data_IF_776532369828
#
_entry.id   IF_776532369828
#
_cell.length_a   1.000
_cell.length_b   1.000
_cell.length_c   1.000
_cell.angle_alpha   90.00
_cell.angle_beta   90.00
_cell.angle_gamma   90.00
#
_symmetry.space_group_name_H-M   'P 1'
#
loop_
_entity.id
_entity.type
_entity.pdbx_description
1 polymer ?
#
# COMPACT_ATOMS: atom_id res chain seq x y z
N UNK A 1 3.19 -9.79 9.16
CA UNK A 1 3.95 -9.66 7.56
C UNK A 1 3.57 -9.93 6.37
N UNK A 2 3.34 -8.68 5.62
CA UNK A 2 3.32 -9.54 4.17
C UNK A 2 4.05 -9.71 3.31
N UNK A 3 4.07 -10.28 2.03
CA UNK A 3 4.73 -10.72 1.29
C UNK A 3 4.66 -11.16 -0.10
N UNK A 4 4.97 -10.40 -1.16
CA UNK A 4 4.38 -10.81 -2.40
C UNK A 4 5.70 -11.85 -3.23
N UNK A 5 5.54 -12.68 -3.76
CA UNK A 5 6.54 -13.57 -3.99
C UNK A 5 6.33 -14.21 -5.89
N UNK A 6 7.30 -13.82 -6.32
CA UNK A 6 7.56 -14.01 -7.88
C UNK A 6 6.25 -12.61 -8.13
N UNK A 7 5.31 -11.91 -8.12
CA UNK A 7 4.20 -11.40 -8.60
C UNK A 7 4.28 -10.89 -9.71
N UNK A 8 3.64 -11.04 -11.28
CA UNK A 8 3.64 -10.49 -11.63
C UNK A 8 2.24 -10.37 -12.66
N UNK A 9 2.31 -9.04 -13.21
CA UNK A 9 0.72 -9.21 -13.90
C UNK A 9 1.10 -8.59 -14.92
N UNK A 10 0.02 -9.12 -16.01
CA UNK A 10 0.28 -8.89 -17.55
C UNK A 10 -0.85 -8.19 -17.84
N UNK A 11 -1.38 -7.18 -18.62
CA UNK A 11 -2.48 -6.72 -19.11
C UNK A 11 -2.10 -6.36 -20.65
N UNK A 12 -2.47 -7.68 -21.46
CA UNK A 12 -2.42 -8.18 -22.82
C UNK A 12 -1.20 -8.44 -22.71
N UNK A 13 -0.11 -8.54 -23.94
CA UNK A 13 1.18 -8.68 -23.99
C UNK A 13 2.43 -7.81 -23.14
N UNK A 14 1.91 -6.56 -22.39
CA UNK A 14 2.48 -5.70 -21.65
C UNK A 14 2.04 -6.19 -19.80
N UNK A 15 3.71 -6.44 -19.71
CA UNK A 15 3.48 -6.72 -17.93
C UNK A 15 3.36 -5.07 -17.38
N UNK A 16 2.43 -5.19 -16.03
CA UNK A 16 2.73 -3.52 -15.51
C UNK A 16 4.26 -4.14 -14.12
N UNK A 17 4.21 -5.29 -13.83
CA UNK A 17 5.41 -5.41 -12.94
C UNK A 17 5.90 -7.15 -13.24
N UNK A 18 6.86 -7.14 -13.15
CA UNK A 18 7.22 -8.75 -13.22
C UNK A 18 8.40 -9.19 -11.63
N UNK A 19 8.06 -10.40 -11.84
CA UNK A 19 8.91 -11.07 -10.77
C UNK A 19 9.16 -10.16 -9.65
N UNK A 20 8.71 -9.46 -9.25
CA UNK A 20 8.36 -9.02 -7.74
C UNK A 20 8.77 -9.64 -6.40
N UNK A 21 9.66 -9.62 -5.83
CA UNK A 21 9.38 -9.94 -4.47
C UNK A 21 10.31 -8.93 -3.80
N UNK A 22 9.07 -8.65 -2.13
CA UNK A 22 9.40 -7.77 -1.45
C UNK A 22 8.30 -8.09 -0.19
N UNK A 23 8.98 -7.73 1.21
CA UNK A 23 8.23 -8.43 2.06
C UNK A 23 7.86 -6.82 2.95
N UNK A 24 6.83 -6.77 3.46
CA UNK A 24 6.53 -5.70 4.30
C UNK A 24 6.72 -5.86 5.94
N UNK A 25 6.77 -5.48 6.65
CA UNK A 25 7.20 -5.86 7.87
C UNK A 25 6.28 -4.93 8.66
N UNK A 26 6.16 -5.69 10.28
CA UNK A 26 5.47 -4.63 11.63
C UNK A 26 6.52 -2.95 11.80
N UNK A 27 5.66 -2.04 12.54
CA UNK A 27 6.57 -0.96 12.58
C UNK A 27 6.79 -0.02 11.36
N UNK A 28 6.35 -0.56 10.00
CA UNK A 28 6.33 0.35 9.19
C UNK A 28 5.67 0.86 8.35
N UNK A 29 5.79 1.86 7.96
CA UNK A 29 4.54 3.03 7.17
C UNK A 29 5.22 2.79 5.80
N UNK A 30 4.64 1.93 4.73
CA UNK A 30 5.97 2.02 3.99
C UNK A 30 4.65 3.01 2.43
N UNK A 31 5.32 4.04 2.02
CA UNK A 31 4.69 4.88 1.10
C UNK A 31 5.02 4.23 -0.41
N UNK A 32 3.70 3.65 -0.90
CA UNK A 32 4.12 3.39 -2.76
C UNK A 32 4.08 4.47 -3.52
N UNK A 33 5.38 4.41 -4.16
CA UNK A 33 5.10 5.69 -5.23
C UNK A 33 5.47 4.44 -6.62
N UNK A 34 5.24 5.78 -7.78
CA UNK A 34 5.19 5.32 -8.99
C UNK A 34 4.65 6.08 -9.89
N UNK A 35 5.10 6.68 -11.22
CA UNK A 35 4.50 7.38 -12.05
C UNK A 35 2.96 6.87 -12.23
N UNK A 36 2.58 7.80 -13.02
CA UNK A 36 0.76 7.40 -13.15
C UNK A 36 0.48 6.15 -14.01
N UNK A 37 -0.17 4.95 -13.63
CA UNK A 37 -0.93 3.75 -14.76
C UNK A 37 0.55 2.96 -14.46
N UNK A 38 1.22 3.18 -13.74
CA UNK A 38 2.92 2.26 -13.40
C UNK A 38 2.02 0.86 -12.24
N UNK A 39 0.72 0.42 -12.13
CA UNK A 39 0.24 -0.48 -11.58
C UNK A 39 -0.14 -0.54 -9.91
N UNK A 40 0.30 1.01 -8.97
CA UNK A 40 0.27 1.07 -7.44
C UNK A 40 -1.13 0.73 -6.99
N UNK A 41 -2.37 1.31 -7.52
CA UNK A 41 -3.03 0.85 -6.97
C UNK A 41 -4.08 -0.81 -7.08
N UNK A 42 -3.12 -1.06 -8.44
CA UNK A 42 -3.72 -2.34 -8.88
C UNK A 42 -2.56 -3.78 -8.06
N UNK A 43 -1.08 -2.76 -7.32
CA UNK A 43 -0.40 -3.77 -6.36
C UNK A 43 -1.63 -3.95 -5.23
N UNK A 44 -1.85 -2.81 -4.43
CA UNK A 44 -2.41 -3.06 -3.17
C UNK A 44 -3.80 -3.82 -3.41
N UNK A 45 -4.18 -4.09 -4.76
CA UNK A 45 -5.57 -5.22 -5.11
C UNK A 45 -4.95 -6.47 -5.14
N UNK A 46 -4.03 -6.81 -5.75
CA UNK A 46 -3.50 -7.92 -5.48
C UNK A 46 -2.69 -8.10 -3.44
N UNK A 47 -2.41 -7.60 -3.63
CA UNK A 47 -1.94 -7.88 -1.67
C UNK A 47 -3.20 -8.06 -1.15
N UNK A 48 -4.27 -7.30 -1.12
CA UNK A 48 -5.28 -7.44 -0.54
C UNK A 48 -6.61 -8.83 -1.11
N UNK A 49 -6.20 -9.49 -1.92
CA UNK A 49 -6.42 -10.68 -2.81
C UNK A 49 -7.94 -10.40 -3.29
N UNK A 50 -8.29 -9.05 -3.89
CA UNK A 50 -9.13 -8.42 -4.87
C UNK A 50 -8.97 -9.17 -6.10
N UNK A 51 -7.45 -9.01 -7.03
CA UNK A 51 -6.98 -9.55 -7.62
C UNK A 51 -5.95 -10.58 -7.87
N UNK A 52 -6.18 -11.68 -8.69
CA UNK A 52 -5.24 -12.48 -8.83
C UNK A 52 -4.01 -12.00 -9.96
N UNK A 53 -2.52 -12.32 -9.26
CA UNK A 53 -1.76 -11.66 -9.86
C UNK A 53 -1.62 -13.37 -11.21
N UNK A 54 -1.15 -12.96 -12.49
CA UNK A 54 -0.77 -13.23 -13.69
C UNK A 54 0.25 -14.91 -13.27
N UNK A 55 1.45 -14.56 -12.43
CA UNK A 55 1.92 -15.61 -11.54
C UNK A 55 2.81 -15.10 -10.34
N UNK A 56 2.69 -16.33 -9.70
CA UNK A 56 3.62 -15.95 -7.96
C UNK A 56 2.16 -15.56 -7.13
N UNK A 57 2.49 -15.04 -6.16
CA UNK A 57 1.41 -15.42 -4.60
C UNK A 57 1.72 -14.59 -4.05
N UNK A 58 0.86 -14.08 -2.84
CA UNK A 58 0.90 -13.30 -1.98
C UNK A 58 0.74 -14.26 -0.26
N UNK A 59 1.81 -13.91 0.81
CA UNK A 59 1.60 -14.77 1.98
C UNK A 59 1.65 -13.92 2.84
N UNK A 60 0.54 -13.96 3.91
CA UNK A 60 0.42 -12.74 4.82
C UNK A 60 0.50 -14.08 6.12
N UNK A 61 1.39 -13.96 7.33
CA UNK A 61 1.82 -14.41 8.59
C UNK A 61 0.36 -14.98 9.35
N UNK A 62 0.10 -16.40 9.26
CA UNK A 62 -1.02 -17.17 9.69
C UNK A 62 -1.49 -16.10 11.11
N UNK A 63 -2.75 -16.20 11.04
CA UNK A 63 -3.41 -15.11 12.37
C UNK A 63 -3.36 -14.17 12.24
N UNK A 64 -2.62 -13.33 11.23
CA UNK A 64 -3.01 -11.48 10.92
C UNK A 64 -4.07 -11.56 9.83
N UNK A 65 -4.84 -10.69 10.72
CA UNK A 65 -5.60 -9.55 10.11
C UNK A 65 -5.48 -8.61 9.17
N UNK A 66 -5.70 -8.78 8.10
CA UNK A 66 -5.58 -7.61 6.86
C UNK A 66 -6.52 -6.83 6.90
N UNK A 67 -6.46 -5.56 6.65
CA UNK A 67 -7.73 -4.58 6.47
C UNK A 67 -7.21 -3.79 5.29
N UNK A 68 -7.93 -3.19 4.55
CA UNK A 68 -7.93 -2.30 3.27
C UNK A 68 -8.81 -1.34 3.24
N UNK A 69 -9.15 -0.20 2.89
CA UNK A 69 -10.00 1.32 2.30
C UNK A 69 -10.71 0.67 1.02
N UNK A 70 -11.62 0.00 1.56
CA UNK A 70 -13.18 -0.24 0.68
C UNK A 70 -13.58 0.99 -0.52
N UNK A 71 -13.65 0.52 -1.44
CA UNK A 71 -13.94 2.22 -2.41
C UNK A 71 -15.23 2.03 -3.01
N UNK A 72 -16.10 0.72 -2.56
CA UNK A 72 -17.39 0.62 -2.96
C UNK A 72 -18.15 1.56 -1.65
N UNK A 73 -18.26 2.83 -1.53
CA UNK A 73 -18.93 3.53 -0.87
C UNK A 73 -20.68 3.41 -0.33
N UNK A 74 -21.17 2.88 -1.72
CA UNK A 74 -22.80 2.71 -1.60
C UNK A 74 -22.81 0.90 -0.99
N UNK A 75 -22.01 0.11 -0.50
CA UNK A 75 -21.90 -1.44 -0.21
C UNK A 75 -22.89 -1.21 1.13
N UNK A 76 -22.67 -0.41 1.85
CA UNK A 76 -23.31 -0.31 3.28
C UNK A 76 -23.99 0.54 3.91
N UNK A 77 -24.55 1.14 2.54
CA UNK A 77 -26.15 1.77 2.84
C UNK A 77 -27.30 1.37 3.51
N UNK A 78 -27.31 0.50 3.44
CA UNK A 78 -28.46 -0.39 4.54
C UNK A 78 -27.91 -0.23 5.80
N UNK A 79 -26.85 -0.43 6.46
CA UNK A 79 -26.36 -0.11 7.90
C UNK A 79 -25.96 1.10 8.27
N UNK A 80 -26.29 1.34 9.84
CA UNK A 80 -25.75 2.28 10.49
C UNK A 80 -24.15 2.38 10.56
N UNK A 81 -24.09 4.42 10.64
CA UNK A 81 -22.70 4.38 10.39
C UNK A 81 -21.77 3.78 11.53
N UNK A 82 -21.81 4.03 12.68
CA UNK A 82 -21.04 3.14 13.88
C UNK A 82 -21.00 1.41 13.52
N UNK A 83 -22.15 1.00 13.12
CA UNK A 83 -21.99 -0.52 12.64
C UNK A 83 -20.90 -1.04 11.53
N UNK A 84 -21.13 -0.18 10.38
CA UNK A 84 -20.52 -0.14 9.11
C UNK A 84 -18.66 0.12 9.69
N UNK A 85 -18.25 0.74 10.74
CA UNK A 85 -17.14 0.53 11.30
C UNK A 85 -16.91 -0.35 11.65
N UNK A 86 -17.25 -0.57 12.56
CA UNK A 86 -17.13 -1.84 13.74
C UNK A 86 -16.90 -3.41 13.19
N UNK A 87 -17.85 -3.34 11.93
CA UNK A 87 -17.54 -4.42 10.52
C UNK A 87 -16.56 -4.31 10.17
N UNK A 88 -15.17 -3.31 10.09
CA UNK A 88 -14.09 -3.53 9.88
C UNK A 88 -13.10 -4.79 10.67
N UNK A 89 -13.79 -5.31 11.88
CA UNK A 89 -13.30 -6.45 12.53
C UNK A 89 -14.52 -7.54 12.33
N UNK A 90 -15.04 -8.28 11.25
CA UNK A 90 -15.62 -8.94 10.93
C UNK A 90 -16.44 -10.30 12.17
N UNK A 91 -15.14 -10.45 12.51
CA UNK A 91 -15.47 -11.30 13.55
C UNK A 91 -16.19 -11.09 15.13
N UNK A 92 -15.55 -9.86 15.12
CA UNK A 92 -15.84 -9.04 16.60
C UNK A 92 -17.55 -8.62 16.19
N UNK A 93 -18.26 -7.86 14.81
CA UNK A 93 -19.70 -7.81 14.60
C UNK A 93 -20.39 -8.79 14.54
N UNK A 94 -19.93 -9.97 13.86
CA UNK A 94 -20.59 -11.51 14.31
C UNK A 94 -20.98 -11.55 15.70
N UNK A 95 -20.03 -11.46 16.67
CA UNK A 95 -19.81 -11.88 18.17
C UNK A 95 -21.06 -10.89 18.85
N UNK A 96 -21.16 -9.85 17.95
CA UNK A 96 -21.87 -8.89 18.76
C UNK A 96 -23.61 -8.96 18.34
N UNK A 97 -23.96 -9.21 17.04
CA UNK A 97 -25.43 -9.62 16.33
C UNK A 97 -25.17 -10.92 16.95
N UNK A 98 -24.67 -12.00 17.11
CA UNK A 98 -25.05 -13.23 17.59
C UNK A 98 -25.45 -12.96 18.90
N UNK A 99 -24.92 -12.57 19.78
CA UNK A 99 -25.07 -11.97 21.58
C UNK A 99 -27.01 -11.31 21.30
N UNK A 100 -26.88 -10.27 20.80
CA UNK A 100 -28.17 -9.82 20.44
C UNK A 100 -29.16 -10.09 20.27
N UNK A 101 -28.98 -11.47 18.87
CA UNK A 101 -30.11 -12.72 18.73
C UNK A 101 -30.25 -13.74 20.49
N UNK A 102 -29.23 -13.67 20.83
CA UNK A 102 -29.42 -15.04 21.82
C UNK A 102 -29.89 -14.56 22.94
N UNK A 103 -29.80 -13.18 23.60
CA UNK A 103 -30.53 -12.56 24.60
C UNK A 103 -31.63 -12.15 23.98
N UNK A 104 -31.91 -11.83 22.89
CA UNK A 104 -33.55 -11.27 22.42
C UNK A 104 -34.16 -12.68 22.60
N UNK A 105 -34.22 -13.81 22.42
CA UNK A 105 -34.86 -14.89 22.49
C UNK A 105 -36.02 -14.96 23.86
N UNK A 106 -36.81 -15.28 23.71
CA UNK A 106 -37.82 -15.45 24.48
C UNK A 106 -37.79 -16.84 25.00
N UNK A 107 -37.07 -17.55 24.95
CA UNK A 107 -36.90 -19.20 24.59
C UNK A 107 -35.21 -19.27 25.14
N UNK A 108 -34.71 -18.58 25.86
CA UNK A 108 -33.13 -18.73 26.30
C UNK A 108 -33.06 -20.30 27.06
N UNK A 109 -32.21 -20.96 26.49
CA UNK A 109 -32.15 -22.86 26.91
C UNK A 109 -30.72 -22.42 27.43
N UNK A 110 -30.78 -23.88 28.24
CA UNK A 110 -29.23 -24.08 29.01
C UNK A 110 -28.09 -23.93 27.55
N UNK A 111 -28.28 -24.13 26.46
CA UNK A 111 -27.53 -24.40 25.32
C UNK A 111 -26.90 -23.16 24.78
N UNK A 112 -28.11 -22.26 25.25
CA UNK A 112 -27.87 -20.94 24.42
C UNK A 112 -27.11 -19.60 25.64
N UNK A 113 -27.41 -20.43 26.94
CA UNK A 113 -26.44 -19.56 27.64
C UNK A 113 -24.85 -20.24 28.35
N UNK A 114 -24.60 -21.25 27.55
CA UNK A 114 -23.22 -22.27 27.30
C UNK A 114 -22.28 -21.25 26.16
N UNK A 115 -23.57 -21.33 24.54
CA UNK A 115 -23.09 -20.57 23.84
C UNK A 115 -22.48 -18.99 24.17
N UNK A 116 -23.69 -18.22 24.71
CA UNK A 116 -23.30 -16.56 24.92
C UNK A 116 -22.12 -16.47 25.97
N UNK A 117 -21.95 -17.81 26.65
CA UNK A 117 -20.69 -17.55 27.80
C UNK A 117 -19.60 -17.55 27.03
N UNK A 118 -19.62 -18.52 25.75
CA UNK A 118 -18.28 -18.89 24.77
C UNK A 118 -17.78 -17.38 24.03
N UNK A 119 -19.29 -16.37 23.76
CA UNK A 119 -19.35 -15.52 22.75
C UNK A 119 -18.93 -14.57 23.42
N UNK A 120 -19.16 -14.61 24.93
CA UNK A 120 -18.82 -13.13 25.88
C UNK A 120 -16.61 -13.30 26.15
N UNK A 121 -16.61 -14.39 26.21
CA UNK A 121 -15.09 -14.76 26.28
C UNK A 121 -14.28 -14.02 25.16
N UNK A 122 -14.69 -14.66 23.96
CA UNK A 122 -14.46 -13.66 22.73
C UNK A 122 -14.39 -12.47 22.60
N UNK A 123 -15.86 -11.52 23.05
CA UNK A 123 -15.74 -10.97 22.46
C UNK A 123 -14.85 -9.87 23.76
N UNK A 124 -14.60 -10.24 24.93
CA UNK A 124 -13.79 -9.61 26.46
C UNK A 124 -12.29 -10.10 25.16
N UNK A 125 -11.78 -10.54 24.90
CA UNK A 125 -10.31 -11.10 24.37
C UNK A 125 -9.90 -9.63 23.07
N UNK A 126 -11.50 -9.52 21.94
CA UNK A 126 -10.92 -8.93 21.22
C UNK A 126 -11.40 -7.27 21.61
N UNK A 127 -11.24 -6.72 23.08
CA UNK A 127 -11.64 -5.32 23.54
C UNK A 127 -12.93 -4.88 22.91
N UNK A 128 -14.15 -6.04 22.59
CA UNK A 128 -15.24 -5.76 22.05
C UNK A 128 -16.52 -4.42 23.15
N UNK A 129 -16.04 -4.63 25.17
CA UNK A 129 -16.74 -3.78 25.65
C UNK A 129 -16.10 -1.71 24.91
N UNK A 130 -15.21 -1.88 24.56
CA UNK A 130 -14.53 -0.40 24.00
C UNK A 130 -15.30 -0.44 22.06
N UNK A 131 -15.78 -1.28 21.65
CA UNK A 131 -15.91 -1.29 20.20
C UNK A 131 -16.55 0.08 19.67
N UNK A 132 -17.20 0.24 20.10
CA UNK A 132 -18.37 1.23 20.28
C UNK A 132 -17.73 2.66 20.02
N UNK A 133 -16.78 3.15 21.66
CA UNK A 133 -16.17 3.73 22.01
C UNK A 133 -14.71 4.36 20.89
N UNK A 134 -14.59 3.22 20.32
CA UNK A 134 -13.05 3.46 19.64
C UNK A 134 -14.00 3.53 18.33
N UNK A 135 -14.89 3.07 17.57
CA UNK A 135 -15.49 3.46 16.32
C UNK A 135 -15.70 4.83 16.72
N UNK A 136 -16.51 5.43 17.62
CA UNK A 136 -16.64 6.61 17.52
C UNK A 136 -15.39 7.85 17.72
N UNK A 137 -14.52 7.34 18.31
CA UNK A 137 -13.14 8.04 18.07
C UNK A 137 -12.49 8.16 16.76
N UNK A 138 -12.64 6.97 16.20
CA UNK A 138 -12.27 7.31 14.80
C UNK A 138 -13.31 7.83 13.94
N UNK A 139 -14.41 7.80 13.86
CA UNK A 139 -15.68 8.70 13.49
C UNK A 139 -15.19 10.28 13.80
N UNK A 140 -15.23 10.84 14.53
CA UNK A 140 -15.10 11.92 15.33
C UNK A 140 -13.47 12.48 14.48
N UNK A 141 -12.40 11.98 14.78
CA UNK A 141 -11.12 12.10 14.20
C UNK A 141 -11.07 12.35 12.39
N UNK A 142 -11.87 11.54 12.07
CA UNK A 142 -11.93 11.79 9.95
C UNK A 142 -13.13 12.93 10.03
N UNK A 143 -13.80 13.26 11.08
CA UNK A 143 -14.73 14.79 11.17
C UNK A 143 -16.09 14.35 10.30
N UNK A 144 -16.53 12.74 11.05
CA UNK A 144 -17.89 12.60 11.41
C UNK A 144 -18.52 12.72 12.82
N UNK A 145 -19.31 13.59 13.03
CA UNK A 145 -19.67 14.04 14.05
C UNK A 145 -20.78 13.13 14.57
N UNK A 146 -21.01 13.49 16.23
CA UNK A 146 -21.48 12.25 17.04
C UNK A 146 -22.96 12.03 16.79
N UNK A 147 -23.70 13.19 16.27
CA UNK A 147 -25.16 13.20 15.82
C UNK A 147 -25.38 12.25 14.08
N UNK A 148 -24.09 11.83 14.19
CA UNK A 148 -24.06 11.19 12.45
C UNK A 148 -23.87 9.89 12.64
N UNK A 149 -23.32 9.13 13.63
CA UNK A 149 -23.15 7.26 13.89
C UNK A 149 -24.06 6.80 14.08
N UNK A 150 -25.14 7.33 14.78
CA UNK A 150 -26.44 6.13 14.53
C UNK A 150 -27.42 6.35 13.38
N UNK A 151 -26.84 7.29 12.39
CA UNK A 151 -27.92 7.62 11.03
C UNK A 151 -27.20 6.38 10.36
N UNK A 152 -28.30 5.72 9.34
CA UNK A 152 -27.83 5.68 7.72
C UNK A 152 -26.63 5.97 7.58
N UNK A 153 -26.25 5.13 6.60
CA UNK A 153 -24.94 5.15 5.65
C UNK A 153 -25.81 5.55 4.58
N UNK A 154 -26.67 5.71 4.26
CA UNK A 154 -27.32 6.18 2.89
C UNK A 154 -27.96 7.24 3.34
N UNK A 155 -27.77 8.03 4.16
CA UNK A 155 -28.23 9.13 5.10
C UNK A 155 -26.96 10.14 4.66
N UNK A 156 -25.76 10.07 4.17
CA UNK A 156 -24.76 10.26 4.78
C UNK A 156 -24.48 10.82 2.74
N UNK A 157 -23.93 11.99 2.33
CA UNK A 157 -23.43 12.63 1.39
C UNK A 157 -21.88 11.34 1.07
N UNK A 158 -21.51 11.20 -0.19
CA UNK A 158 -20.57 10.84 -0.90
C UNK A 158 -19.23 10.74 0.15
N UNK A 159 -18.64 12.18 0.08
CA UNK A 159 -18.24 12.41 1.05
C UNK A 159 -17.96 11.97 2.77
N UNK A 160 -18.68 11.63 2.99
CA UNK A 160 -19.26 11.44 3.97
C UNK A 160 -18.90 9.76 4.33
N UNK A 161 -19.88 9.39 3.45
CA UNK A 161 -19.28 7.81 3.12
C UNK A 161 -17.87 7.42 3.33
N UNK A 162 -16.81 7.74 2.37
CA UNK A 162 -15.39 7.60 2.24
C UNK A 162 -14.98 7.60 3.45
N UNK A 163 -15.52 8.59 4.06
CA UNK A 163 -15.07 9.11 5.36
C UNK A 163 -15.21 7.86 6.35
N UNK A 164 -15.97 7.42 6.57
CA UNK A 164 -16.55 6.20 7.12
C UNK A 164 -16.16 5.04 6.91
N UNK A 165 -15.75 4.48 5.46
CA UNK A 165 -14.85 3.64 5.23
C UNK A 165 -13.78 3.34 5.66
N UNK A 166 -12.62 4.57 5.40
CA UNK A 166 -11.59 4.81 6.01
C UNK A 166 -11.57 4.72 7.39
N UNK A 167 -12.45 4.85 8.43
CA UNK A 167 -12.73 4.79 9.86
C UNK A 167 -12.76 2.97 10.01
N UNK A 168 -13.47 2.59 9.20
CA UNK A 168 -13.45 0.90 9.13
C UNK A 168 -11.86 0.56 8.61
N UNK A 169 -11.86 0.80 8.03
CA UNK A 169 -10.44 0.17 7.68
C UNK A 169 -9.27 0.60 8.48
N UNK A 170 -9.52 1.20 9.77
CA UNK A 170 -8.83 1.71 10.63
C UNK A 170 -8.77 0.83 11.83
N UNK A 171 -10.12 0.52 11.89
CA UNK A 171 -10.77 -0.38 13.05
C UNK A 171 -10.32 -1.52 13.96
N UNK A 172 -10.35 -1.66 15.18
CA UNK A 172 -9.65 -2.84 15.68
C UNK A 172 -8.02 -2.91 15.25
N UNK A 173 -7.19 -2.11 14.70
CA UNK A 173 -6.11 -1.85 14.94
C UNK A 173 -5.34 -3.23 14.10
N UNK A 174 -5.80 -3.73 12.59
CA UNK A 174 -5.33 -4.48 11.83
C UNK A 174 -4.08 -4.81 11.88
N UNK A 175 -3.44 -6.26 12.12
CA UNK A 175 -1.97 -5.77 11.62
C UNK A 175 -1.28 -5.53 10.20
N UNK A 176 -2.38 -5.96 9.79
CA UNK A 176 -1.87 -5.17 8.33
C UNK A 176 -2.74 -4.06 7.42
N UNK A 177 -2.59 -3.20 7.29
CA UNK A 177 -3.53 -1.85 6.41
C UNK A 177 -3.16 -1.49 6.00
N UNK A 178 -3.77 -1.50 4.52
CA UNK A 178 -3.71 -0.96 3.09
C UNK A 178 -4.54 0.43 2.40
N UNK A 179 -3.80 1.65 2.05
CA UNK A 179 -4.55 2.69 2.11
C UNK A 179 -4.21 3.24 0.66
N UNK A 180 -5.49 3.01 -0.03
CA UNK A 180 -5.54 4.17 -1.73
C UNK A 180 -5.49 5.55 -1.65
N UNK A 181 -5.40 6.18 -1.81
CA UNK A 181 -5.67 7.44 -1.72
C UNK A 181 -6.13 8.01 -0.42
N UNK A 182 -5.92 7.82 1.14
CA UNK A 182 -6.64 7.84 2.29
C UNK A 182 -7.15 9.48 2.30
N UNK A 183 -6.31 10.60 1.69
CA UNK A 183 -6.38 11.36 2.01
C UNK A 183 -7.34 12.41 1.59
N UNK A 184 -7.54 12.00 0.02
CA UNK A 184 -8.53 12.83 -0.81
C UNK A 184 -9.87 13.49 -0.65
N UNK A 185 -10.98 12.95 0.64
CA UNK A 185 -12.03 13.89 0.88
C UNK A 185 -11.59 14.20 2.32
N UNK A 186 -10.57 14.29 2.93
CA UNK A 186 -9.99 14.53 4.02
C UNK A 186 -9.52 16.34 3.90
N UNK A 187 -10.47 17.47 5.09
CA UNK A 187 -10.04 18.71 5.91
C UNK A 187 -8.20 18.60 6.11
N UNK A 188 -8.02 19.80 7.00
CA UNK A 188 -6.35 20.06 7.47
C UNK A 188 -6.70 18.72 8.61
N UNK A 189 -7.50 19.17 9.39
CA UNK A 189 -7.54 18.81 10.50
C UNK A 189 -7.51 17.38 10.65
N UNK A 190 -8.41 16.98 10.06
CA UNK A 190 -8.72 15.23 9.62
C UNK A 190 -7.34 14.53 8.84
N UNK A 191 -6.85 15.25 7.96
CA UNK A 191 -5.69 14.91 7.72
C UNK A 191 -4.13 14.67 8.27
N UNK A 192 -4.39 15.94 9.72
CA UNK A 192 -3.44 15.81 10.85
C UNK A 192 -3.76 14.99 11.96
N UNK A 193 -5.20 14.57 11.89
CA UNK A 193 -5.43 13.62 12.93
C UNK A 193 -5.12 12.22 12.31
N UNK A 194 -4.93 11.48 10.84
CA UNK A 194 -5.10 10.47 10.44
C UNK A 194 -3.07 10.65 10.26
N UNK A 195 -2.74 11.32 9.95
CA UNK A 195 -0.84 11.23 9.97
C UNK A 195 -0.77 10.88 11.64
N UNK A 196 -1.12 11.51 12.33
CA UNK A 196 -0.60 11.48 13.80
C UNK A 196 -1.20 9.93 14.38
N UNK A 197 -2.85 9.48 13.69
CA UNK A 197 -2.87 7.84 13.92
C UNK A 197 -1.18 7.03 13.09
N UNK A 198 -1.29 7.40 12.08
CA UNK A 198 -0.26 6.26 11.35
C UNK A 198 1.05 6.30 11.79
N UNK A 199 1.08 7.46 12.41
CA UNK A 199 2.43 7.62 13.02
C UNK A 199 2.94 6.78 13.89
N UNK A 200 1.55 6.49 15.09
CA UNK A 200 1.14 5.79 16.30
C UNK A 200 1.46 4.18 15.99
N UNK A 201 1.26 4.02 14.77
CA UNK A 201 0.17 2.55 14.84
C UNK A 201 1.75 2.08 14.28
N UNK A 202 1.68 0.72 15.17
CA UNK A 202 2.92 0.19 15.21
C UNK A 202 2.76 -1.30 14.64
N UNK A 203 2.14 -1.54 13.45
CA UNK A 203 1.69 -2.66 12.60
C UNK A 203 2.57 -2.34 11.62
N UNK A 204 2.02 -2.99 10.38
CA UNK A 204 2.04 -2.69 9.00
C UNK A 204 1.65 -2.23 8.17
N UNK A 205 1.55 -0.54 7.30
CA UNK A 205 1.47 0.14 6.47
C UNK A 205 1.62 0.14 5.48
N UNK A 206 0.57 0.25 4.40
CA UNK A 206 1.25 0.32 3.16
C UNK A 206 0.21 1.37 2.34
N UNK A 207 0.51 2.48 2.25
CA UNK A 207 0.00 3.70 1.45
C UNK A 207 0.15 4.03 0.21
N UNK A 208 -0.97 4.22 -0.55
CA UNK A 208 -1.07 5.03 -1.86
C UNK A 208 -1.33 6.54 -1.56
N UNK A 209 -0.47 7.43 -2.07
CA UNK A 209 -1.10 8.89 -2.31
C UNK A 209 0.02 9.81 -2.91
N UNK A 210 -0.57 10.74 -3.43
CA UNK A 210 -0.52 11.75 -4.36
C UNK A 210 0.36 12.74 -3.24
N UNK A 211 -0.44 12.88 -1.96
CA UNK A 211 0.18 14.04 -1.54
C UNK A 211 1.63 13.22 -0.73
N UNK A 212 2.52 14.32 -1.65
CA UNK A 212 4.05 14.16 -0.73
C UNK A 212 4.05 14.53 0.43
N UNK A 213 3.67 15.67 1.18
CA UNK A 213 3.63 16.04 2.48
C UNK A 213 2.88 14.74 3.35
N UNK A 214 2.04 14.28 3.46
CA UNK A 214 1.53 13.07 3.88
C UNK A 214 2.66 11.85 4.11
N UNK A 215 2.95 11.88 2.64
CA UNK A 215 4.20 10.15 2.77
C UNK A 215 5.42 10.86 3.84
N UNK A 216 5.94 12.14 2.91
CA UNK A 216 6.78 12.59 4.11
C UNK A 216 6.69 12.37 5.42
N UNK A 217 5.21 12.58 6.10
CA UNK A 217 5.17 12.41 7.14
C UNK A 217 5.11 11.27 8.35
N UNK A 218 4.29 10.62 7.01
CA UNK A 218 3.85 8.86 7.69
C UNK A 218 5.03 8.05 7.38
N UNK A 219 5.45 7.83 6.14
CA UNK A 219 6.30 6.97 5.75
C UNK A 219 7.79 6.63 6.41
N UNK A 220 8.16 5.41 6.64
CA UNK A 220 9.23 5.16 7.09
C UNK A 220 9.94 4.39 6.65
N UNK A 221 9.46 3.76 5.05
CA UNK A 221 9.98 3.31 3.64
C UNK A 221 8.88 3.50 2.29
N UNK A 222 9.68 3.45 1.46
CA UNK A 222 9.62 4.28 0.38
C UNK A 222 9.48 3.04 -0.55
N UNK A 223 8.18 2.41 -1.11
CA UNK A 223 8.55 1.46 -2.33
C UNK A 223 8.31 1.98 -3.55
N UNK A 224 9.20 2.05 -4.56
CA UNK A 224 8.69 2.55 -5.84
C UNK A 224 9.00 1.43 -6.63
N UNK A 225 7.66 1.60 -7.48
CA UNK A 225 6.95 0.90 -8.80
C UNK A 225 7.41 1.70 -10.24
N UNK A 226 9.18 1.29 -10.46
CA UNK A 226 9.49 1.57 -11.73
C UNK A 226 9.81 0.93 -12.68
N UNK A 227 10.13 0.51 -13.86
CA UNK A 227 10.20 -0.02 -15.11
C UNK A 227 9.61 -1.74 -14.83
N UNK A 228 8.66 -2.01 -14.09
CA UNK A 228 7.87 -3.31 -13.73
C UNK A 228 8.40 -4.13 -12.70
N UNK A 229 9.10 -2.59 -12.44
CA UNK A 229 9.70 -3.95 -10.61
C UNK A 229 9.60 -2.76 -9.39
N UNK A 230 9.60 -3.45 -8.10
CA UNK A 230 9.40 -2.45 -7.14
C UNK A 230 10.67 -2.53 -6.19
N UNK A 231 10.93 -1.44 -5.75
CA UNK A 231 12.44 -0.94 -5.33
C UNK A 231 11.93 -0.43 -3.67
N UNK A 232 12.72 -1.04 -2.66
CA UNK A 232 12.58 -0.89 -1.06
C UNK A 232 14.01 0.58 -1.35
N UNK A 233 13.39 1.48 -0.58
CA UNK A 233 13.73 2.24 -0.04
C UNK A 233 13.70 3.00 1.49
N UNK A 234 14.79 2.86 2.72
CA UNK A 234 14.39 3.42 3.99
C UNK A 234 14.72 4.85 4.16
N UNK A 235 13.61 5.18 5.05
CA UNK A 235 13.92 6.66 4.77
C UNK A 235 12.08 7.04 4.77
N UNK A 236 12.16 7.98 4.46
CA UNK A 236 10.85 9.23 3.89
C UNK A 236 10.79 9.38 2.74
N UNK A 237 9.61 9.75 1.78
CA UNK A 237 9.58 10.47 0.62
C UNK A 237 11.06 11.25 0.19
N UNK A 238 10.91 12.52 1.30
CA UNK A 238 12.46 13.04 1.42
C UNK A 238 13.32 12.95 0.83
N UNK A 239 13.98 11.48 1.63
CA UNK A 239 15.17 10.95 1.86
C UNK A 239 15.43 10.04 0.31
N UNK A 240 14.39 9.29 -0.04
CA UNK A 240 13.92 8.53 -1.34
C UNK A 240 14.11 9.46 -2.07
N UNK A 241 13.38 11.04 -2.36
CA UNK A 241 13.66 12.16 -3.26
C UNK A 241 15.13 12.09 -3.60
N UNK A 242 15.84 13.12 -2.91
CA UNK A 242 17.18 13.05 -2.76
C UNK A 242 17.94 11.61 -3.01
N UNK A 243 17.94 11.18 -3.15
CA UNK A 243 18.30 9.62 -3.15
C UNK A 243 18.34 9.16 -4.65
N UNK A 244 17.18 9.46 -4.94
CA UNK A 244 16.78 8.97 -6.73
C UNK A 244 17.18 10.39 -7.44
N UNK A 245 17.50 11.19 -7.36
CA UNK A 245 18.19 12.36 -7.93
C UNK A 245 19.34 12.12 -8.18
N UNK A 246 20.00 11.54 -6.97
CA UNK A 246 21.70 11.69 -6.64
C UNK A 246 21.51 10.42 -7.56
N UNK A 247 21.48 9.51 -7.99
CA UNK A 247 21.64 8.25 -8.61
C UNK A 247 20.90 8.50 -10.07
N UNK A 248 20.08 9.09 -10.51
CA UNK A 248 20.12 9.62 -11.80
C UNK A 248 20.84 10.58 -12.17
N UNK A 249 21.93 11.53 -11.82
CA UNK A 249 23.00 12.02 -11.31
C UNK A 249 24.08 11.30 -12.11
N UNK A 250 24.67 10.61 -10.87
CA UNK A 250 25.46 9.65 -11.01
C UNK A 250 25.23 8.89 -12.26
N UNK A 251 24.12 8.01 -12.94
CA UNK A 251 24.19 7.56 -13.82
C UNK A 251 23.96 8.25 -15.18
N UNK A 252 23.94 9.61 -15.25
CA UNK A 252 24.19 10.51 -16.46
C UNK A 252 25.57 10.78 -16.31
N UNK A 253 26.41 11.05 -15.36
CA UNK A 253 27.39 11.57 -15.43
C UNK A 253 28.69 9.99 -15.89
N UNK A 254 28.16 8.83 -15.38
CA UNK A 254 28.61 7.65 -16.01
C UNK A 254 28.19 7.17 -17.85
N UNK A 255 27.52 7.51 -18.00
CA UNK A 255 26.81 7.84 -19.43
C UNK A 255 27.40 8.65 -20.24
N UNK A 256 27.83 10.02 -19.97
CA UNK A 256 28.44 11.07 -20.40
C UNK A 256 29.86 10.46 -20.44
N UNK A 257 30.81 9.96 -19.84
CA UNK A 257 31.81 9.25 -19.49
C UNK A 257 31.97 8.27 -21.06
N UNK A 258 31.01 7.07 -20.90
CA UNK A 258 31.00 5.78 -22.18
C UNK A 258 30.76 6.79 -23.35
N UNK A 259 30.16 7.40 -23.57
CA UNK A 259 29.72 8.76 -24.37
C UNK A 259 30.81 9.05 -25.12
N UNK A 260 31.66 9.65 -24.40
CA UNK A 260 32.96 10.20 -24.70
C UNK A 260 33.81 9.20 -25.55
N UNK A 261 34.07 8.04 -24.15
CA UNK A 261 34.64 6.94 -24.73
C UNK A 261 34.61 5.97 -26.25
N UNK A 262 33.41 5.76 -26.33
CA UNK A 262 32.62 5.99 -27.35
C UNK A 262 33.43 6.41 -28.64
N UNK A 263 33.08 8.40 -28.30
CA UNK A 263 33.36 8.97 -29.26
C UNK A 263 35.10 8.88 -29.82
N UNK A 264 36.13 8.52 -28.70
CA UNK A 264 36.98 8.69 -28.76
C UNK A 264 37.59 7.06 -30.02
N UNK A 265 37.35 6.08 -29.41
CA UNK A 265 36.97 4.75 -29.70
C UNK A 265 36.79 4.62 -31.32
N UNK A 266 35.51 5.30 -31.59
CA UNK A 266 34.67 5.70 -33.30
C UNK A 266 36.22 6.46 -33.93
N UNK A 267 36.60 7.80 -33.74
CA UNK A 267 37.37 8.79 -34.18
C UNK A 267 38.87 7.64 -34.48
N UNK A 268 39.32 6.68 -33.94
CA UNK A 268 40.59 5.84 -33.57
C UNK A 268 40.04 4.87 -34.09
N UNK A 269 38.94 4.53 -34.88
CA UNK A 269 38.82 3.01 -35.52
C UNK A 269 38.52 4.23 -37.10
N UNK A 270 38.38 5.10 -37.36
CA UNK A 270 38.03 6.16 -38.89
C UNK A 270 39.38 6.44 -38.59
N UNK A 271 40.22 6.53 -38.11
CA UNK A 271 41.70 7.96 -38.29
C UNK A 271 42.46 6.56 -38.79
N UNK A 272 42.32 5.03 -37.96
CA UNK A 272 43.67 4.07 -38.72
C UNK A 272 43.16 2.67 -38.83
N UNK A 273 41.91 2.68 -39.48
CA UNK A 273 41.18 1.82 -39.85
C UNK A 273 41.98 1.18 -41.14
N UNK A 274 42.64 1.78 -42.09
CA UNK A 274 43.14 1.82 -43.42
C UNK A 274 45.20 1.59 -43.39
N UNK A 275 45.34 1.63 -42.08
CA UNK A 275 46.79 1.32 -41.93
C UNK A 275 46.92 -0.06 -41.56
N UNK A 276 47.80 -0.60 -42.26
CA UNK A 276 48.20 -1.75 -41.99
C UNK A 276 48.89 -1.93 -40.50
N UNK A 277 49.60 -1.18 -39.78
CA UNK A 277 50.62 -1.18 -38.85
C UNK A 277 49.82 -0.82 -37.38
N UNK A 278 48.42 0.05 -37.75
CA UNK A 278 47.67 0.00 -36.75
C UNK A 278 46.19 -0.66 -36.91
N UNK A 279 45.74 -1.64 -37.66
CA UNK A 279 44.58 -2.08 -37.83
C UNK A 279 44.06 -2.94 -36.95
N UNK A 280 45.02 -4.06 -36.53
CA UNK A 280 44.81 -4.57 -34.86
C UNK A 280 44.25 -3.74 -34.02
N UNK A 281 45.15 -2.91 -33.64
CA UNK A 281 44.32 -1.97 -32.79
C UNK A 281 43.25 -1.26 -32.70
N UNK A 282 42.48 -1.13 -34.34
CA UNK A 282 41.58 -0.81 -34.32
C UNK A 282 40.69 -1.63 -34.32
N UNK A 283 40.63 -2.92 -34.69
CA UNK A 283 39.92 -4.01 -34.64
C UNK A 283 39.71 -4.17 -32.91
N UNK A 284 40.97 -4.23 -32.15
CA UNK A 284 40.76 -4.42 -30.93
C UNK A 284 39.52 -3.45 -30.15
N UNK A 285 39.71 -1.92 -30.59
CA UNK A 285 39.38 -1.15 -30.26
C UNK A 285 37.56 -1.15 -30.46
N UNK A 286 37.64 -1.55 -31.71
CA UNK A 286 35.83 -1.95 -32.55
C UNK A 286 34.95 -2.87 -31.44
N UNK A 287 36.20 -3.99 -30.53
CA UNK A 287 35.61 -5.02 -29.65
C UNK A 287 35.18 -4.84 -28.87
N UNK A 288 35.92 -3.22 -28.14
CA UNK A 288 35.91 -2.54 -27.17
C UNK A 288 34.22 -1.71 -27.12
N UNK A 289 34.50 -1.26 -28.13
CA UNK A 289 33.25 -0.34 -28.52
C UNK A 289 32.02 -1.35 -28.40
N UNK A 290 31.66 -2.08 -28.94
CA UNK A 290 30.72 -2.94 -28.76
C UNK A 290 30.35 -3.79 -27.47
N UNK A 291 31.31 -3.46 -26.18
CA UNK A 291 31.02 -4.20 -24.83
C UNK A 291 30.64 -2.74 -24.23
N UNK A 292 30.69 -1.62 -24.91
CA UNK A 292 29.97 0.18 -24.00
C UNK A 292 28.59 0.05 -24.08
N UNK A 293 27.82 -0.34 -22.90
CA UNK A 293 26.24 0.14 -22.66
C UNK A 293 25.78 0.93 -22.36
N UNK A 294 24.93 1.63 -22.63
CA UNK A 294 24.47 2.80 -22.18
C UNK A 294 23.70 2.64 -20.97
N UNK A 295 23.43 3.12 -19.97
CA UNK A 295 22.29 3.01 -19.06
C UNK A 295 20.59 3.75 -19.70
N UNK A 296 19.54 2.93 -19.20
CA UNK A 296 18.82 4.11 -20.11
C UNK A 296 18.02 5.06 -18.95
N UNK A 297 17.62 6.29 -19.20
CA UNK A 297 17.38 7.19 -17.79
C UNK A 297 16.18 7.91 -18.78
N UNK A 298 15.34 7.69 -17.91
CA UNK A 298 14.09 8.21 -17.85
C UNK A 298 13.62 9.51 -17.21
#
# INVERSE_FOLDING_TARGET
>A
MIAANNVTLRVGKKALFEEVNIKFTEGNCYGLIGANGAGKSTFLKILSGQLEPTKGDVTITPGQRLSFLEQDHFKYDAYPVLDTVIMGNARLYEIMKEKEALYAKEDFTDEDGIRASELEGEFAEMNGWEAESDAEQLLNGLGIESDLHYSLMSDLSGSQKVKVLLARALFGTPDILLLDEPTTHLDLDAINWLEEFLINFENTVIVVSHDRYFLNKVCTQIADIDYGKIQLYAGNYDFWFESSQLLIKQMKEANKKKEEKIKELQEFISRFSANASKSKQATSRKRALEKIQLDEIK
#
